data_IF_042479782297
#
_entry.id   IF_042479782297
#
_cell.length_a   1.000
_cell.length_b   1.000
_cell.length_c   1.000
_cell.angle_alpha   90.00
_cell.angle_beta   90.00
_cell.angle_gamma   90.00
#
_symmetry.space_group_name_H-M   'P 1'
#
loop_
_entity.id
_entity.type
_entity.pdbx_description
1 polymer ?
#
# COMPACT_ATOMS: atom_id res chain seq x y z
N UNK A 1 6.98 -11.07 -4.43
CA UNK A 1 6.77 -9.78 -4.63
C UNK A 1 5.77 -9.23 -5.53
N UNK A 2 4.66 -8.29 -5.18
CA UNK A 2 3.87 -8.19 -6.02
C UNK A 2 4.21 -6.49 -6.74
N UNK A 3 3.15 -6.84 -7.78
CA UNK A 3 4.02 -5.56 -9.17
C UNK A 3 2.65 -4.92 -9.59
N UNK A 4 1.77 -5.34 -9.20
CA UNK A 4 0.40 -5.21 -9.19
C UNK A 4 -0.44 -4.93 -8.43
N UNK A 5 -1.93 -3.35 -8.64
CA UNK A 5 -2.59 -3.29 -7.95
C UNK A 5 -3.09 -4.11 -6.64
N UNK A 6 -2.92 -4.54 -5.15
CA UNK A 6 -3.79 -4.73 -4.55
C UNK A 6 -4.52 -4.12 -3.72
N UNK A 7 -5.86 -4.85 -3.74
CA UNK A 7 -7.60 -4.16 -3.28
C UNK A 7 -7.21 -5.26 -1.59
N UNK A 8 -8.06 -4.72 -0.21
CA UNK A 8 -8.26 -4.96 0.31
C UNK A 8 -9.06 -4.43 1.14
N UNK A 9 -10.05 -4.74 2.21
CA UNK A 9 -11.19 -4.50 2.66
C UNK A 9 -10.85 -4.70 4.57
N UNK A 10 -11.22 -4.10 4.97
CA UNK A 10 -10.40 -4.20 6.97
C UNK A 10 -11.73 -3.67 7.33
N UNK A 11 -12.48 -4.76 8.24
CA UNK A 11 -13.31 -4.46 8.96
C UNK A 11 -12.95 -3.84 10.21
N UNK A 12 -11.97 -3.63 10.62
CA UNK A 12 -11.29 -3.67 11.79
C UNK A 12 -10.17 -2.99 11.96
N UNK A 13 -9.44 -2.23 12.61
CA UNK A 13 -7.70 -1.55 12.70
C UNK A 13 -7.14 -2.80 12.23
N UNK A 14 -6.10 -2.64 11.64
CA UNK A 14 -5.40 -3.72 10.99
C UNK A 14 -4.04 -3.15 10.93
N UNK A 15 -3.07 -3.78 11.29
CA UNK A 15 -1.64 -3.78 11.37
C UNK A 15 -0.82 -4.72 10.21
N UNK A 16 0.40 -4.03 9.62
CA UNK A 16 0.80 -4.62 8.61
C UNK A 16 2.07 -3.94 8.26
N UNK A 17 3.30 -4.51 8.15
CA UNK A 17 4.13 -4.44 7.71
C UNK A 17 4.02 -5.03 5.71
N UNK A 18 4.35 -3.56 5.82
CA UNK A 18 4.82 -3.07 4.07
C UNK A 18 6.24 -3.20 3.48
N UNK A 19 7.16 -4.69 2.76
CA UNK A 19 7.98 -4.17 2.06
C UNK A 19 8.25 -3.93 1.37
N UNK A 20 8.61 -3.05 0.92
CA UNK A 20 9.15 -2.39 -0.82
C UNK A 20 10.37 -2.76 -1.42
N UNK A 21 9.77 -2.23 -2.32
CA UNK A 21 11.70 -2.88 -3.50
C UNK A 21 10.36 -1.56 -4.11
N UNK A 22 11.31 -0.23 -4.46
CA UNK A 22 11.20 1.08 -5.67
C UNK A 22 11.60 0.54 -6.81
N UNK A 23 12.52 0.39 -7.08
CA UNK A 23 13.20 0.00 -7.92
C UNK A 23 13.27 0.68 -9.13
N UNK A 24 13.47 2.48 -8.93
CA UNK A 24 13.37 3.51 -9.18
C UNK A 24 12.18 4.35 -9.69
N UNK A 25 10.74 3.54 -9.37
CA UNK A 25 9.67 3.65 -8.99
C UNK A 25 9.05 3.90 -7.71
N UNK A 26 7.79 3.84 -7.85
CA UNK A 26 7.33 4.14 -5.81
C UNK A 26 5.75 2.96 -5.45
N UNK A 27 5.76 2.85 -4.94
CA UNK A 27 4.62 1.81 -3.90
C UNK A 27 3.92 3.23 -2.94
N UNK A 28 2.36 3.47 -3.57
CA UNK A 28 1.33 4.17 -3.17
C UNK A 28 0.51 4.06 -2.58
N UNK A 29 0.31 3.81 -0.68
CA UNK A 29 -1.04 3.41 -0.43
C UNK A 29 -2.28 4.28 -0.31
N UNK A 30 -3.24 3.45 -0.78
CA UNK A 30 -4.39 4.61 -0.93
C UNK A 30 -5.67 4.18 -0.21
N UNK A 31 -6.43 5.02 0.50
CA UNK A 31 -7.38 4.60 0.86
C UNK A 31 -9.07 5.45 0.14
N UNK A 32 -10.20 4.29 -0.02
CA UNK A 32 -11.36 5.01 -0.22
C UNK A 32 -11.98 5.70 0.10
N UNK A 33 -12.00 7.07 -0.62
CA UNK A 33 -13.28 7.93 0.02
C UNK A 33 -14.43 8.28 -0.97
N UNK A 34 -15.47 7.75 -0.40
CA UNK A 34 -16.72 7.96 -1.55
C UNK A 34 -16.24 6.35 -3.34
N UNK A 35 -16.09 7.60 -4.28
CA UNK A 35 -16.04 6.36 -5.75
C UNK A 35 -14.33 7.59 -5.57
N UNK A 36 -13.58 7.85 -5.22
CA UNK A 36 -12.48 8.43 -5.32
C UNK A 36 -11.31 7.88 -4.50
N UNK A 37 -10.04 7.52 -4.64
CA UNK A 37 -8.71 7.06 -3.65
C UNK A 37 -7.66 8.38 -3.35
N UNK A 38 -7.91 8.41 -2.33
CA UNK A 38 -6.59 9.31 -1.52
C UNK A 38 -5.64 8.81 -1.60
N UNK A 39 -4.59 9.22 -1.59
CA UNK A 39 -3.23 8.57 -0.91
C UNK A 39 -2.91 9.22 0.11
N UNK A 40 -2.57 8.13 0.92
CA UNK A 40 -2.00 8.16 2.15
C UNK A 40 -0.67 8.63 2.39
N UNK A 41 0.37 7.45 1.84
CA UNK A 41 1.58 7.28 1.69
C UNK A 41 1.84 7.21 0.65
N UNK A 42 3.21 7.50 0.03
CA UNK A 42 3.95 6.94 -0.96
C UNK A 42 5.50 6.82 -0.61
N UNK A 43 6.54 5.45 -0.88
CA UNK A 43 7.32 4.92 -0.68
C UNK A 43 8.53 5.03 -1.62
N UNK A 44 9.22 5.92 -1.93
CA UNK A 44 9.99 6.09 -3.22
C UNK A 44 11.74 5.44 -2.92
N UNK A 45 11.80 4.63 -1.23
CA UNK A 45 12.69 3.69 -1.11
C UNK A 45 12.31 2.13 -0.76
N UNK A 46 13.48 1.62 -1.04
CA UNK A 46 13.42 0.08 -0.19
C UNK A 46 13.16 0.34 1.09
N UNK A 47 12.42 -0.58 1.85
CA UNK A 47 12.41 -0.87 3.17
C UNK A 47 10.97 -1.75 3.83
N UNK A 48 11.03 -1.70 4.25
CA UNK A 48 10.04 -2.19 5.39
C UNK A 48 9.38 -1.55 6.56
N UNK A 49 7.73 -0.91 6.21
CA UNK A 49 7.19 0.38 6.65
C UNK A 49 5.86 -0.42 7.64
N UNK A 50 5.78 -0.09 8.58
CA UNK A 50 4.72 -0.65 9.82
C UNK A 50 3.22 0.61 9.47
N UNK A 51 2.59 0.01 8.94
CA UNK A 51 1.07 0.67 8.75
C UNK A 51 -0.22 0.17 9.70
N UNK A 52 -0.61 1.53 9.50
CA UNK A 52 -1.86 1.03 10.58
C UNK A 52 -3.28 1.36 9.78
N UNK A 53 -4.11 0.72 9.38
CA UNK A 53 -5.16 0.69 9.14
C UNK A 53 -6.69 1.11 9.63
N UNK A 54 -7.10 1.76 9.63
CA UNK A 54 -8.52 1.99 10.19
C UNK A 54 -9.27 1.37 9.10
N UNK A 55 -10.94 0.97 9.75
CA UNK A 55 -11.47 0.31 8.90
C UNK A 55 -11.98 0.84 7.76
N UNK A 56 -11.24 0.07 6.66
CA UNK A 56 -11.94 0.85 5.42
C UNK A 56 -11.28 0.11 3.89
N UNK A 57 -11.66 0.33 3.09
CA UNK A 57 -11.17 -0.25 1.87
C UNK A 57 -9.57 0.28 1.11
N UNK A 58 -8.73 -0.18 1.28
CA UNK A 58 -7.54 -0.08 1.13
C UNK A 58 -6.87 -0.65 -0.38
N UNK A 59 -5.87 0.22 -0.91
CA UNK A 59 -5.32 -0.33 -2.05
C UNK A 59 -3.83 0.13 -2.16
N UNK A 60 -2.79 -0.76 -2.38
CA UNK A 60 -1.71 -0.68 -2.49
C UNK A 60 -1.53 -0.67 -4.10
N UNK A 61 -0.21 0.62 -4.53
CA UNK A 61 -0.16 0.57 -5.86
C UNK A 61 1.05 1.04 -6.43
N UNK A 62 1.66 -0.37 -6.58
CA UNK A 62 3.14 0.07 -7.95
C UNK A 62 3.17 0.71 -8.35
N UNK A 63 4.03 1.47 -8.64
CA UNK A 63 4.47 2.36 -9.93
C UNK A 63 6.14 2.31 -10.34
N UNK A 64 5.74 2.35 -11.92
CA UNK A 64 7.41 2.44 -12.50
C UNK A 64 8.33 1.33 -12.03
N UNK A 65 7.94 0.13 -12.20
CA UNK A 65 9.01 -1.55 -11.86
C UNK A 65 9.30 -1.50 -10.75
N UNK A 66 8.21 -0.94 -9.61
CA UNK A 66 8.22 -1.07 -8.42
C UNK A 66 7.25 -2.23 -7.91
N UNK A 67 7.89 -3.20 -6.43
CA UNK A 67 7.26 -4.00 -5.93
C UNK A 67 7.23 -4.34 -4.48
N UNK A 68 6.27 -4.48 -4.32
CA UNK A 68 6.03 -4.98 -2.86
C UNK A 68 5.24 -6.19 -2.38
N UNK A 69 5.55 -6.46 -1.02
CA UNK A 69 4.79 -7.47 -0.58
C UNK A 69 4.03 -7.04 1.42
N UNK A 70 3.03 -7.38 1.73
CA UNK A 70 2.57 -7.38 2.64
C UNK A 70 2.15 -8.37 3.84
N UNK A 71 2.63 -8.13 4.76
CA UNK A 71 2.65 -8.99 6.06
C UNK A 71 1.56 -8.45 7.02
N UNK A 72 0.90 -9.24 7.29
CA UNK A 72 -0.33 -8.66 7.95
C UNK A 72 -0.57 -9.70 9.53
#
# INVERSE_FOLDING_TARGET
MQTVTKQETYDRTMKVTLAVKANGGSVSVQIQAGDSWINTDTFWKDGAYQLSFPPATIRIVPAAGAAFEVYA
#
